data_IF_865887645683
#
_entry.id   IF_865887645683
#
_cell.length_a   1.000
_cell.length_b   1.000
_cell.length_c   1.000
_cell.angle_alpha   90.00
_cell.angle_beta   90.00
_cell.angle_gamma   90.00
#
_symmetry.space_group_name_H-M   'P 1'
#
loop_
_entity.id
_entity.type
_entity.pdbx_description
1 polymer ?
#
# COMPACT_ATOMS: atom_id res chain seq x y z
N UNK A 1 2.58 -7.68 -13.55
CA UNK A 1 3.71 -7.82 -13.58
C UNK A 1 4.89 -7.07 -12.67
N UNK A 2 3.91 -6.24 -12.80
CA UNK A 2 4.84 -5.16 -11.51
C UNK A 2 4.94 -5.43 -9.93
N UNK A 3 3.85 -6.10 -9.73
CA UNK A 3 3.54 -6.79 -8.28
C UNK A 3 4.53 -7.67 -8.06
N UNK A 4 5.03 -8.65 -9.23
CA UNK A 4 5.07 -10.20 -9.05
C UNK A 4 6.55 -9.61 -9.16
N UNK A 5 7.65 -8.68 -10.05
CA UNK A 5 8.64 -8.51 -10.35
C UNK A 5 9.31 -7.73 -8.79
N UNK A 6 8.44 -6.63 -7.68
CA UNK A 6 8.95 -6.40 -6.94
C UNK A 6 8.80 -7.26 -5.76
N UNK A 7 8.45 -8.89 -6.33
CA UNK A 7 7.85 -9.68 -5.01
C UNK A 7 7.23 -9.68 -3.51
N UNK A 8 5.97 -9.02 -4.40
CA UNK A 8 4.99 -8.41 -3.44
C UNK A 8 4.19 -9.97 -2.99
N UNK A 9 3.37 -10.09 -1.79
CA UNK A 9 2.56 -11.03 -1.73
C UNK A 9 1.17 -10.73 -2.49
N UNK A 10 0.49 -11.38 -3.31
CA UNK A 10 -1.10 -11.28 -4.10
C UNK A 10 -2.02 -12.37 -3.14
N UNK A 11 -2.80 -11.67 -2.93
CA UNK A 11 -4.32 -11.85 -2.57
C UNK A 11 -5.02 -12.18 -3.94
N UNK A 12 -6.11 -12.73 -4.57
CA UNK A 12 -6.99 -12.92 -5.44
C UNK A 12 -8.40 -12.69 -4.83
N UNK A 13 -9.06 -11.23 -5.25
CA UNK A 13 -10.27 -11.11 -4.36
C UNK A 13 -11.62 -10.99 -5.58
N UNK A 14 -12.49 -12.04 -5.58
CA UNK A 14 -13.31 -12.12 -6.57
C UNK A 14 -14.33 -11.84 -6.25
N UNK A 15 -14.70 -10.54 -6.91
CA UNK A 15 -15.60 -9.40 -5.84
C UNK A 15 -16.68 -9.28 -6.88
N UNK A 16 -17.74 -8.84 -6.63
CA UNK A 16 -19.22 -9.24 -6.95
C UNK A 16 -19.77 -10.29 -7.76
N UNK A 17 -19.29 -11.81 -6.84
CA UNK A 17 -20.06 -12.81 -6.98
C UNK A 17 -21.48 -12.49 -6.91
N UNK A 18 -22.25 -11.76 -6.55
CA UNK A 18 -23.70 -11.72 -6.32
C UNK A 18 -24.30 -10.86 -7.60
N UNK A 19 -23.71 -10.76 -8.63
CA UNK A 19 -24.23 -10.22 -9.71
C UNK A 19 -25.02 -11.02 -11.00
N UNK A 20 -25.71 -11.00 -11.77
CA UNK A 20 -26.58 -12.28 -12.20
C UNK A 20 -25.63 -12.58 -13.73
N UNK A 21 -24.65 -11.60 -13.91
CA UNK A 21 -23.35 -11.94 -15.20
C UNK A 21 -22.11 -12.26 -14.60
N UNK A 22 -22.08 -12.63 -13.06
CA UNK A 22 -21.02 -13.65 -12.46
C UNK A 22 -20.73 -14.32 -13.60
N UNK A 23 -18.89 -14.95 -13.62
CA UNK A 23 -18.47 -15.79 -14.06
C UNK A 23 -17.10 -16.49 -13.29
N UNK A 24 -17.44 -17.15 -11.77
CA UNK A 24 -16.73 -16.98 -10.67
C UNK A 24 -15.87 -17.91 -11.09
N UNK A 25 -15.75 -18.98 -11.52
CA UNK A 25 -15.03 -20.23 -12.31
C UNK A 25 -13.85 -19.67 -13.46
N UNK A 26 -14.91 -19.04 -14.50
CA UNK A 26 -13.68 -18.38 -15.84
C UNK A 26 -13.01 -17.36 -14.76
N UNK A 27 -13.31 -16.25 -13.80
CA UNK A 27 -12.64 -15.23 -13.61
C UNK A 27 -11.16 -16.04 -12.73
N UNK A 28 -11.36 -16.90 -11.88
CA UNK A 28 -10.70 -17.30 -11.05
C UNK A 28 -9.25 -18.29 -11.94
N UNK A 29 -10.30 -19.09 -12.80
CA UNK A 29 -9.23 -19.83 -13.98
C UNK A 29 -8.45 -18.61 -14.73
N UNK A 30 -8.79 -17.72 -15.50
CA UNK A 30 -8.18 -16.97 -16.00
C UNK A 30 -7.38 -16.01 -15.47
N UNK A 31 -7.89 -15.55 -13.92
CA UNK A 31 -6.31 -14.85 -13.31
C UNK A 31 -5.27 -15.60 -12.87
N UNK A 32 -5.51 -17.06 -12.58
CA UNK A 32 -4.48 -17.69 -12.29
C UNK A 32 -3.75 -18.31 -13.71
N UNK A 33 -4.40 -18.32 -14.65
CA UNK A 33 -4.00 -18.39 -16.06
C UNK A 33 -2.07 -16.99 -16.09
N UNK A 34 -3.02 -15.97 -16.23
CA UNK A 34 -2.59 -14.98 -16.09
C UNK A 34 -1.30 -14.48 -15.04
N UNK A 35 -1.56 -15.15 -13.64
CA UNK A 35 0.16 -15.84 -13.29
C UNK A 35 0.44 -16.25 -12.93
N UNK A 36 0.34 -17.11 -13.85
CA UNK A 36 1.06 -18.35 -13.83
C UNK A 36 1.83 -17.59 -15.13
N UNK A 37 1.77 -16.72 -16.30
CA UNK A 37 2.42 -16.81 -17.38
C UNK A 37 2.82 -15.95 -17.28
N UNK A 38 2.77 -14.60 -16.42
CA UNK A 38 3.54 -12.95 -15.87
C UNK A 38 4.78 -13.88 -14.92
N UNK A 39 4.67 -14.66 -14.08
CA UNK A 39 5.24 -15.62 -13.25
C UNK A 39 7.03 -16.32 -13.87
N UNK A 40 5.88 -16.83 -15.10
CA UNK A 40 6.79 -17.53 -16.64
C UNK A 40 7.93 -16.71 -16.96
N UNK A 41 6.96 -15.84 -17.30
CA UNK A 41 8.13 -14.49 -17.78
C UNK A 41 9.14 -14.12 -17.26
N UNK A 42 8.23 -13.52 -15.70
CA UNK A 42 9.54 -13.01 -14.78
C UNK A 42 10.95 -13.98 -14.61
N UNK A 43 10.72 -15.80 -14.36
CA UNK A 43 11.49 -16.67 -13.55
C UNK A 43 12.51 -16.35 -15.13
N UNK A 44 12.38 -16.09 -16.56
CA UNK A 44 13.35 -16.25 -17.50
C UNK A 44 14.39 -14.93 -17.66
N UNK A 45 13.89 -13.51 -16.36
CA UNK A 45 14.66 -12.48 -16.55
C UNK A 45 15.26 -12.49 -15.06
N UNK A 46 14.66 -12.99 -13.90
CA UNK A 46 15.30 -13.49 -12.63
C UNK A 46 15.03 -14.88 -12.12
N UNK A 47 15.92 -15.50 -12.37
CA UNK A 47 16.04 -16.91 -11.60
C UNK A 47 15.69 -17.22 -10.83
N UNK A 48 16.23 -16.24 -9.66
CA UNK A 48 15.91 -16.29 -7.74
C UNK A 48 14.28 -15.82 -7.62
N UNK A 49 13.37 -15.88 -8.46
CA UNK A 49 12.23 -15.59 -8.71
C UNK A 49 11.55 -17.06 -7.94
N UNK A 50 10.69 -16.64 -6.73
CA UNK A 50 9.83 -17.70 -5.89
C UNK A 50 8.57 -17.85 -6.82
N UNK A 51 8.84 -19.42 -7.62
CA UNK A 51 7.63 -19.52 -8.48
C UNK A 51 6.13 -19.90 -7.77
N UNK A 52 6.58 -20.52 -6.32
CA UNK A 52 5.96 -21.29 -5.77
C UNK A 52 5.22 -20.72 -4.46
N UNK A 53 5.41 -19.28 -4.05
CA UNK A 53 4.84 -18.18 -3.95
C UNK A 53 3.51 -17.40 -4.57
N UNK A 54 4.04 -18.18 -6.20
CA UNK A 54 3.25 -16.87 -7.24
C UNK A 54 1.60 -18.38 -7.23
N UNK A 55 1.87 -19.22 -6.93
CA UNK A 55 1.56 -20.52 -7.16
C UNK A 55 0.23 -20.72 -5.89
N UNK A 56 0.88 -20.39 -4.89
CA UNK A 56 -0.05 -20.22 -3.30
C UNK A 56 -0.72 -19.04 -3.17
N UNK A 57 -1.68 -18.90 -3.98
CA UNK A 57 -2.48 -17.23 -4.07
C UNK A 57 -3.64 -17.43 -3.52
N UNK A 58 -3.77 -16.96 -2.36
CA UNK A 58 -5.54 -17.37 -1.78
C UNK A 58 -6.24 -16.34 -2.16
N UNK A 59 -7.77 -17.26 -2.39
CA UNK A 59 -8.44 -16.87 -2.79
C UNK A 59 -9.38 -16.30 -2.26
N UNK A 60 -10.22 -14.95 -2.36
CA UNK A 60 -11.37 -14.64 -1.57
C UNK A 60 -12.27 -14.29 -2.39
N UNK A 61 -13.78 -14.88 -2.10
CA UNK A 61 -15.08 -14.26 -2.65
C UNK A 61 -15.77 -13.29 -1.83
N UNK A 62 -16.21 -12.45 -2.87
CA UNK A 62 -16.57 -11.18 -2.15
C UNK A 62 -18.05 -10.76 -2.63
N UNK A 63 -18.94 -9.58 -2.15
CA UNK A 63 -19.51 -8.97 -2.54
C UNK A 63 -19.29 -7.67 -1.56
N UNK A 64 -18.84 -6.74 -2.31
CA UNK A 64 -18.27 -5.48 -1.26
C UNK A 64 -19.58 -4.34 -1.44
N UNK A 65 -20.36 -4.58 -2.10
CA UNK A 65 -21.44 -4.19 -1.85
C UNK A 65 -22.61 -4.57 -0.82
N UNK A 66 -22.23 -6.14 -0.26
CA UNK A 66 -23.38 -6.37 0.38
C UNK A 66 -22.72 -6.51 1.64
N UNK A 67 -21.05 -6.23 1.94
CA UNK A 67 -20.27 -6.13 2.89
C UNK A 67 -19.66 -7.80 3.40
N UNK A 68 -19.71 -8.52 2.42
CA UNK A 68 -19.82 -9.87 2.87
C UNK A 68 -18.37 -10.49 1.98
N UNK A 69 -17.31 -11.32 2.56
CA UNK A 69 -16.62 -12.31 2.11
C UNK A 69 -16.42 -13.72 2.45
N UNK A 70 -16.07 -14.85 2.55
CA UNK A 70 -16.10 -16.08 2.17
C UNK A 70 -14.51 -16.95 1.73
N UNK A 71 -14.00 -17.99 1.98
CA UNK A 71 -13.05 -18.79 1.20
C UNK A 71 -13.61 -19.57 0.65
N UNK A 72 -14.93 -20.27 0.98
CA UNK A 72 -15.94 -20.90 0.22
C UNK A 72 -16.55 -19.94 -0.83
N UNK A 73 -16.54 -20.71 -2.34
CA UNK A 73 -16.84 -20.51 -3.37
C UNK A 73 -18.54 -20.33 -3.31
N UNK A 74 -19.23 -19.35 -3.66
CA UNK A 74 -20.80 -18.81 -3.63
C UNK A 74 -20.84 -19.93 -5.35
N UNK A 75 -22.10 -20.38 -5.63
CA UNK A 75 -22.89 -20.24 -7.26
C UNK A 75 -23.06 -18.86 -7.34
N UNK A 76 -22.68 -18.73 -8.78
CA UNK A 76 -22.49 -17.49 -10.28
C UNK A 76 -23.80 -16.55 -9.37
N UNK A 77 -23.97 -15.37 -9.24
CA UNK A 77 -24.68 -14.64 -8.70
C UNK A 77 -25.19 -14.71 -7.26
N UNK A 78 -24.28 -15.59 -6.92
CA UNK A 78 -25.30 -15.71 -5.21
C UNK A 78 -23.98 -15.15 -4.28
N UNK A 79 -24.14 -14.51 -3.15
CA UNK A 79 -24.09 -13.76 -1.91
C UNK A 79 -22.70 -14.99 -1.89
N UNK A 80 -21.47 -14.67 -1.10
CA UNK A 80 -20.65 -15.18 0.22
C UNK A 80 -21.59 -15.79 0.94
N UNK A 81 -21.36 -17.07 1.70
CA UNK A 81 -22.28 -17.36 2.98
C UNK A 81 -21.37 -17.11 4.18
N UNK A 82 -21.32 -15.56 4.34
CA UNK A 82 -21.04 -14.73 5.54
C UNK A 82 -21.58 -13.65 5.52
N UNK A 83 -21.68 -13.20 6.96
CA UNK A 83 -22.06 -12.11 7.34
C UNK A 83 -21.37 -10.53 7.46
N UNK A 84 -20.15 -10.94 7.24
CA UNK A 84 -19.16 -9.53 7.18
C UNK A 84 -17.74 -9.98 5.98
N UNK A 85 -16.82 -9.09 6.36
CA UNK A 85 -15.97 -9.38 5.71
C UNK A 85 -14.33 -9.88 6.05
N UNK A 86 -15.11 -10.25 7.90
CA UNK A 86 -14.10 -10.59 8.16
C UNK A 86 -13.24 -11.99 7.82
N UNK A 87 -13.29 -13.15 6.92
CA UNK A 87 -13.02 -13.85 6.10
C UNK A 87 -11.54 -13.11 5.16
N UNK A 88 -12.28 -12.18 4.50
CA UNK A 88 -10.89 -11.20 3.34
C UNK A 88 -9.98 -10.32 4.84
N UNK A 89 -10.32 -10.14 6.04
CA UNK A 89 -9.42 -9.24 6.66
C UNK A 89 -8.22 -10.06 7.47
N UNK A 90 -8.94 -11.45 7.64
CA UNK A 90 -8.06 -12.76 7.96
C UNK A 90 -7.10 -12.74 7.27
N UNK A 91 -7.04 -13.21 5.90
CA UNK A 91 -6.48 -13.73 4.90
C UNK A 91 -5.58 -12.31 4.56
N UNK A 92 -5.70 -10.93 4.51
CA UNK A 92 -4.98 -9.63 4.41
C UNK A 92 -4.05 -9.79 5.54
N UNK A 93 -4.49 -10.15 6.90
CA UNK A 93 -3.35 -10.09 8.61
C UNK A 93 -2.73 -11.29 8.09
N UNK A 94 -2.69 -12.55 7.69
CA UNK A 94 -2.01 -13.56 7.46
C UNK A 94 -0.66 -13.27 6.31
N UNK A 95 -1.30 -13.24 5.08
CA UNK A 95 -0.64 -13.12 3.83
C UNK A 95 0.21 -11.83 3.57
N UNK A 96 -0.13 -10.75 4.49
CA UNK A 96 0.30 -9.32 3.89
C UNK A 96 1.68 -9.04 5.04
N UNK A 97 2.67 -8.93 4.73
CA UNK A 97 3.68 -8.80 6.02
C UNK A 97 3.34 -7.21 6.69
N UNK A 98 3.90 -7.55 8.00
CA UNK A 98 3.43 -5.84 8.45
C UNK A 98 4.37 -4.77 7.74
N UNK A 99 4.81 -4.13 8.09
CA UNK A 99 5.68 -2.78 7.98
C UNK A 99 6.90 -3.58 8.60
N UNK A 100 8.17 -3.12 7.81
CA UNK A 100 9.03 -3.81 8.95
C UNK A 100 10.23 -2.26 8.95
N UNK A 101 10.93 -2.13 9.80
CA UNK A 101 11.53 -0.87 10.24
C UNK A 101 12.51 -1.58 11.64
N UNK A 102 14.12 -0.56 11.47
CA UNK A 102 14.77 -1.02 12.12
C UNK A 102 14.38 0.08 13.66
N UNK A 103 14.13 -0.41 14.69
CA UNK A 103 13.99 0.65 16.22
C UNK A 103 15.09 1.44 16.61
N UNK A 104 14.86 2.65 16.60
CA UNK A 104 16.11 3.59 17.15
C UNK A 104 17.32 4.33 15.86
N UNK A 105 16.41 3.81 14.58
CA UNK A 105 17.06 4.47 13.24
C UNK A 105 16.14 5.85 13.30
N UNK A 106 16.79 7.06 12.57
CA UNK A 106 16.72 7.96 12.52
C UNK A 106 15.17 8.09 11.13
N UNK A 107 14.71 9.18 11.11
CA UNK A 107 13.98 9.57 10.16
C UNK A 107 13.87 9.20 8.86
N UNK A 108 13.36 8.38 8.14
CA UNK A 108 13.29 8.39 6.80
C UNK A 108 12.43 7.54 5.54
N UNK A 109 11.55 9.16 5.29
CA UNK A 109 9.93 9.22 5.10
C UNK A 109 10.15 9.72 3.26
N UNK A 110 9.55 8.57 2.67
CA UNK A 110 9.90 8.56 0.98
C UNK A 110 8.28 9.28 0.56
N UNK A 111 8.74 10.48 -0.70
CA UNK A 111 7.60 10.87 -1.07
C UNK A 111 6.72 10.08 -2.40
N UNK A 112 5.82 9.37 -2.25
CA UNK A 112 5.44 8.25 -3.17
C UNK A 112 3.99 9.29 -3.92
N UNK A 113 3.55 10.47 -3.62
CA UNK A 113 2.59 11.14 -4.57
C UNK A 113 2.92 12.32 -4.10
N UNK A 114 1.79 13.18 -5.09
CA UNK A 114 1.51 14.98 -4.66
C UNK A 114 0.36 15.04 -4.46
N UNK A 115 -0.61 15.86 -3.90
CA UNK A 115 -1.60 16.62 -3.73
C UNK A 115 -2.01 17.84 -3.69
N UNK A 116 -3.29 18.20 -3.40
CA UNK A 116 -3.42 19.66 -3.39
C UNK A 116 -4.27 20.25 -2.75
N UNK A 117 -4.20 21.12 -1.58
CA UNK A 117 -5.28 21.49 -0.43
C UNK A 117 -5.63 23.23 -0.55
N UNK A 118 -6.60 23.37 -0.81
CA UNK A 118 -7.30 24.60 -1.41
C UNK A 118 -6.46 26.17 -0.06
N UNK A 119 -6.62 25.35 0.93
CA UNK A 119 -6.04 26.12 2.41
C UNK A 119 -4.83 25.77 2.70
N UNK A 120 -3.88 24.35 2.28
CA UNK A 120 -2.78 24.22 2.90
C UNK A 120 -1.67 24.26 1.29
N UNK A 121 -2.03 24.51 0.46
CA UNK A 121 -1.31 24.52 -1.16
C UNK A 121 -0.64 22.93 -1.16
N UNK A 122 0.24 22.60 -2.02
CA UNK A 122 1.05 21.64 -2.17
C UNK A 122 1.12 20.53 -0.75
N UNK A 123 0.68 19.58 -0.92
CA UNK A 123 0.66 18.56 -0.30
C UNK A 123 1.80 17.13 -0.54
N UNK A 124 2.54 16.81 0.33
CA UNK A 124 3.38 15.85 -0.36
C UNK A 124 2.60 14.29 0.41
N UNK A 125 1.99 13.06 -0.09
CA UNK A 125 1.69 12.30 0.47
C UNK A 125 3.42 11.33 0.60
N UNK A 126 3.75 10.76 1.78
CA UNK A 126 4.84 9.92 1.81
C UNK A 126 4.50 8.60 2.90
N UNK A 127 5.10 7.86 2.55
CA UNK A 127 5.49 6.74 3.47
C UNK A 127 6.62 6.80 4.87
N UNK A 128 6.38 6.29 5.28
CA UNK A 128 7.47 6.69 6.79
C UNK A 128 7.95 5.39 6.61
N UNK A 129 9.28 5.26 6.78
CA UNK A 129 10.03 3.73 6.50
C UNK A 129 11.42 3.81 8.07
N UNK A 130 11.21 4.66 8.61
CA UNK A 130 11.86 4.35 9.52
C UNK A 130 11.72 5.89 10.91
N UNK A 131 11.94 6.11 11.78
CA UNK A 131 11.67 7.13 13.15
C UNK A 131 10.60 7.48 12.91
N UNK A 132 10.32 8.92 13.16
CA UNK A 132 9.08 9.63 13.71
C UNK A 132 9.29 10.63 12.90
N UNK A 133 8.28 11.35 12.15
CA UNK A 133 7.91 12.16 11.64
C UNK A 133 7.08 13.25 12.64
N UNK A 134 7.25 14.23 12.90
CA UNK A 134 6.13 15.26 14.10
C UNK A 134 5.78 16.74 12.96
N UNK A 135 4.62 17.03 13.88
CA UNK A 135 4.13 18.49 13.34
C UNK A 135 4.99 19.28 13.77
N UNK A 136 5.53 20.47 13.26
CA UNK A 136 6.60 21.68 13.73
C UNK A 136 7.69 21.11 13.08
N UNK A 137 8.35 19.98 12.99
CA UNK A 137 9.83 19.32 13.03
C UNK A 137 10.25 19.99 11.90
N UNK A 138 11.51 19.97 11.94
CA UNK A 138 12.45 20.69 11.31
C UNK A 138 13.24 19.28 10.90
N UNK A 139 13.12 18.93 9.32
CA UNK A 139 13.89 17.82 8.59
C UNK A 139 14.69 18.30 7.85
N UNK A 140 15.74 17.72 7.15
CA UNK A 140 16.12 17.47 5.81
C UNK A 140 15.48 16.95 4.74
N UNK A 141 15.25 17.34 3.55
CA UNK A 141 14.98 17.28 2.80
C UNK A 141 15.77 17.23 1.68
N UNK A 142 16.05 15.47 1.15
CA UNK A 142 17.11 15.14 0.17
C UNK A 142 16.20 15.44 -0.77
N UNK A 143 16.84 15.97 -1.82
CA UNK A 143 16.52 16.35 -3.10
C UNK A 143 17.46 15.11 -4.38
N UNK A 144 16.25 14.98 -5.41
CA UNK A 144 17.08 14.30 -6.46
C UNK A 144 17.89 14.86 -6.84
N UNK A 145 18.67 16.07 -7.25
CA UNK A 145 19.86 16.33 -7.55
C UNK A 145 20.70 16.58 -6.54
N UNK A 146 20.84 15.32 -5.56
CA UNK A 146 21.67 15.31 -4.47
C UNK A 146 21.74 16.45 -3.48
N UNK A 147 21.03 17.24 -3.52
CA UNK A 147 20.42 18.85 -2.48
C UNK A 147 20.32 18.04 -1.30
N UNK A 148 20.53 19.06 -0.23
CA UNK A 148 19.76 18.52 1.42
C UNK A 148 20.15 20.32 1.47
N UNK A 149 18.44 20.07 2.06
CA UNK A 149 17.48 21.28 2.68
C UNK A 149 17.13 21.21 3.69
N UNK A 150 17.33 21.97 4.77
CA UNK A 150 16.29 21.87 5.78
C UNK A 150 15.15 22.87 5.80
N UNK A 151 14.15 22.17 5.84
CA UNK A 151 12.50 22.79 5.76
C UNK A 151 12.26 22.25 6.86
N UNK A 152 10.47 22.70 7.54
CA UNK A 152 9.92 22.45 8.73
C UNK A 152 8.48 22.02 8.35
N UNK A 153 7.96 20.99 8.80
CA UNK A 153 6.65 20.46 8.83
C UNK A 153 6.04 21.64 8.85
N UNK A 154 5.01 22.02 8.15
CA UNK A 154 4.00 23.04 9.22
C UNK A 154 2.64 22.37 9.57
N UNK A 155 2.11 21.38 8.38
CA UNK A 155 0.92 20.42 8.97
C UNK A 155 1.40 19.11 8.73
N UNK A 156 1.10 18.43 9.12
CA UNK A 156 0.95 16.82 9.19
C UNK A 156 -0.42 15.65 9.32
N UNK A 157 -0.86 15.34 8.26
CA UNK A 157 -2.49 14.46 8.31
C UNK A 157 -2.33 13.35 8.60
N UNK A 158 -3.12 12.57 9.00
CA UNK A 158 -3.28 11.43 8.84
C UNK A 158 -4.77 10.69 8.41
N UNK A 159 -4.83 9.77 7.64
CA UNK A 159 -5.86 9.47 6.95
C UNK A 159 -6.83 8.46 8.22
N UNK A 160 -7.69 8.64 8.08
CA UNK A 160 -8.69 8.23 9.22
C UNK A 160 -10.24 7.81 8.43
N UNK A 161 -10.54 6.57 8.00
CA UNK A 161 -11.31 6.16 7.03
C UNK A 161 -11.15 6.87 5.42
N UNK A 162 -11.75 7.81 5.09
CA UNK A 162 -12.01 8.07 4.12
C UNK A 162 -11.01 9.67 3.68
N UNK A 163 -11.14 10.01 5.24
CA UNK A 163 -10.81 11.97 5.30
C UNK A 163 -9.13 12.21 6.20
N UNK A 164 -8.72 13.02 5.52
CA UNK A 164 -7.49 13.56 6.24
C UNK A 164 -7.55 14.40 7.51
N UNK A 165 -7.07 13.54 8.85
CA UNK A 165 -7.31 14.83 9.86
C UNK A 165 -5.98 14.86 10.29
N UNK A 166 -5.38 16.20 10.97
CA UNK A 166 -4.39 16.42 11.56
C UNK A 166 -3.62 15.69 12.57
N UNK A 167 -2.40 15.48 12.52
CA UNK A 167 -1.96 14.43 12.98
C UNK A 167 -0.85 15.22 14.28
N UNK A 168 0.12 14.69 15.16
CA UNK A 168 0.53 15.42 16.23
C UNK A 168 2.06 14.98 15.26
N UNK A 169 2.09 13.31 15.39
CA UNK A 169 3.32 12.46 15.16
C UNK A 169 2.34 11.42 13.89
N UNK A 170 3.70 10.97 13.77
CA UNK A 170 3.74 9.26 12.76
C UNK A 170 4.42 8.53 12.66
N UNK A 171 4.27 7.46 12.56
CA UNK A 171 5.62 6.31 12.67
C UNK A 171 6.12 5.22 11.50
N UNK A 172 6.55 4.36 11.77
CA UNK A 172 6.95 3.64 10.70
C UNK A 172 5.30 3.13 9.71
N UNK A 173 5.71 2.93 8.42
CA UNK A 173 4.86 2.43 8.41
C UNK A 173 3.44 2.77 7.42
N UNK A 174 2.88 4.37 8.49
CA UNK A 174 2.07 5.02 7.93
C UNK A 174 2.55 6.03 6.77
N UNK A 175 1.35 5.89 6.42
CA UNK A 175 1.59 6.72 4.92
C UNK A 175 0.53 8.14 5.41
N UNK A 176 1.07 9.85 5.40
CA UNK A 176 0.68 10.26 5.77
C UNK A 176 1.06 11.81 4.75
N UNK A 177 -0.01 12.85 5.17
CA UNK A 177 0.68 14.05 3.73
C UNK A 177 0.83 15.07 4.79
N UNK A 178 2.04 15.67 4.04
CA UNK A 178 2.82 16.93 4.80
C UNK A 178 2.54 18.05 4.18
N UNK A 179 2.48 19.18 4.55
CA UNK A 179 2.54 20.69 4.15
C UNK A 179 3.56 21.74 4.35
N UNK A 180 3.95 22.49 3.76
CA UNK A 180 5.34 23.53 4.05
C UNK A 180 6.17 23.45 3.00
N UNK A 181 6.46 22.20 2.03
CA UNK A 181 7.10 22.10 0.79
C UNK A 181 6.76 22.19 -0.11
N UNK A 182 6.71 23.37 -0.83
CA UNK A 182 6.42 24.13 -1.99
C UNK A 182 6.83 22.95 -3.28
N UNK A 183 7.89 23.09 -3.47
CA UNK A 183 8.75 21.80 -4.35
C UNK A 183 9.04 20.51 -4.49
N UNK A 184 8.79 20.20 -3.57
CA UNK A 184 8.86 18.41 -2.72
C UNK A 184 8.27 17.73 -3.84
N UNK A 185 9.09 17.03 -4.39
CA UNK A 185 8.94 15.95 -5.74
C UNK A 185 8.41 14.78 -5.47
N UNK A 186 7.43 14.01 -6.30
CA UNK A 186 7.59 12.29 -6.07
C UNK A 186 9.24 11.62 -5.82
N UNK A 187 9.20 10.41 -5.16
CA UNK A 187 11.05 10.17 -5.26
C UNK A 187 12.22 11.01 -4.50
N UNK A 188 11.35 12.31 -3.75
CA UNK A 188 12.50 12.71 -2.84
C UNK A 188 11.89 12.38 -1.31
N UNK A 189 13.03 12.73 -0.38
CA UNK A 189 12.96 12.09 1.01
C UNK A 189 13.50 12.90 2.17
N UNK A 190 12.52 13.17 2.85
CA UNK A 190 12.35 13.39 4.15
C UNK A 190 13.19 12.90 5.24
N UNK A 191 13.97 13.01 5.95
CA UNK A 191 14.99 12.10 6.69
C UNK A 191 15.04 13.52 7.84
N UNK A 192 16.30 12.81 8.99
CA UNK A 192 16.69 13.44 10.26
C UNK A 192 17.42 14.92 9.90
N UNK A 193 17.24 16.21 10.43
CA UNK A 193 18.17 16.87 10.44
C UNK A 193 19.84 17.00 10.26
N UNK A 194 19.76 16.29 11.46
CA UNK A 194 21.37 16.41 12.10
C UNK A 194 22.47 15.29 11.62
N UNK A 195 21.03 13.83 11.16
CA UNK A 195 21.97 12.68 10.40
C UNK A 195 21.03 12.33 9.60
N UNK A 196 20.98 12.97 8.33
CA UNK A 196 20.31 12.54 6.95
C UNK A 196 21.04 11.38 6.37
N UNK A 197 19.84 10.29 6.70
CA UNK A 197 20.02 9.29 5.37
C UNK A 197 19.24 9.02 4.27
#
# INVERSE_FOLDING_TARGET
RKALAAKLPVILVVNKTDRPDARIDGVVSDSMDLLLGLASDLAEEDPDLDLDSVLDVPVVYASGKAGRASLTQPADGALPEAEDLEALFNVIMEHIPAPSYTEGEVLQAHVTNLDASPFLGRLALLRIFNGTLRKGQQVAWARQDGALKTVKITELLATKGLERVPAEEAGPGEIVAVAGIEDIMIGETLTDAENPK
#
